data_IF_796716058167
#
_entry.id   IF_796716058167
#
_cell.length_a   1.000
_cell.length_b   1.000
_cell.length_c   1.000
_cell.angle_alpha   90.00
_cell.angle_beta   90.00
_cell.angle_gamma   90.00
#
_symmetry.space_group_name_H-M   'P 1'
#
loop_
_entity.id
_entity.type
_entity.pdbx_description
1 polymer ?
#
# COMPACT_ATOMS: atom_id res chain seq x y z
N UNK A 1 -6.02 -10.70 30.73
CA UNK A 1 -7.14 -9.82 29.97
C UNK A 1 -6.42 -9.40 28.59
N UNK A 2 -7.29 -8.62 27.77
CA UNK A 2 -6.78 -8.09 26.57
C UNK A 2 -5.75 -7.44 26.60
N UNK A 3 -5.83 -6.39 27.80
CA UNK A 3 -4.37 -5.50 27.90
C UNK A 3 -2.78 -6.63 28.58
N UNK A 4 -3.66 -7.40 28.79
CA UNK A 4 -2.03 -8.13 29.57
C UNK A 4 -1.38 -8.92 28.47
N UNK A 5 -2.17 -9.10 27.46
CA UNK A 5 -1.75 -10.23 26.18
C UNK A 5 -1.01 -9.15 25.43
N UNK A 6 -1.94 -8.15 25.22
CA UNK A 6 -0.84 -7.21 24.27
C UNK A 6 0.28 -6.73 24.63
N UNK A 7 0.51 -5.94 26.15
CA UNK A 7 2.12 -5.91 26.44
C UNK A 7 2.73 -7.02 26.62
N UNK A 8 2.38 -8.36 26.74
CA UNK A 8 3.52 -9.75 26.71
C UNK A 8 3.37 -9.57 25.01
N UNK A 9 3.09 -9.44 23.96
CA UNK A 9 3.29 -9.23 22.77
C UNK A 9 4.16 -8.51 22.23
N UNK A 10 3.74 -7.54 22.58
CA UNK A 10 4.39 -6.47 22.02
C UNK A 10 5.92 -5.73 22.84
N UNK A 11 5.76 -6.34 23.71
CA UNK A 11 7.34 -5.85 24.98
C UNK A 11 7.78 -7.08 24.69
N UNK A 12 7.62 -7.90 25.80
CA UNK A 12 8.66 -8.70 25.52
C UNK A 12 9.22 -9.87 23.91
N UNK A 13 7.97 -9.84 23.25
CA UNK A 13 8.68 -10.15 21.42
C UNK A 13 8.62 -9.23 20.71
N UNK A 14 8.50 -7.89 20.82
CA UNK A 14 8.94 -6.77 20.02
C UNK A 14 7.68 -6.81 18.96
N UNK A 15 6.88 -7.27 18.73
CA UNK A 15 5.69 -7.00 18.23
C UNK A 15 5.44 -5.72 17.61
N UNK A 16 5.02 -5.29 16.90
CA UNK A 16 3.78 -3.96 16.38
C UNK A 16 2.51 -4.59 15.51
N UNK A 17 1.60 -4.08 16.05
CA UNK A 17 0.49 -4.56 15.77
C UNK A 17 0.08 -3.59 14.59
N UNK A 18 -0.05 -3.59 13.45
CA UNK A 18 -0.43 -2.97 12.08
C UNK A 18 -1.70 -3.31 11.78
N UNK A 19 -2.52 -1.35 12.01
CA UNK A 19 -3.92 -1.66 11.42
C UNK A 19 -4.12 -2.00 9.32
N UNK A 20 -4.95 -2.80 9.41
CA UNK A 20 -4.86 -3.47 8.38
C UNK A 20 -5.41 -2.32 6.98
N UNK A 21 -5.18 -2.08 6.46
CA UNK A 21 -5.99 -0.98 5.13
C UNK A 21 -6.74 -1.74 4.28
N UNK A 22 -7.87 -1.50 3.64
CA UNK A 22 -8.54 -1.47 2.46
C UNK A 22 -8.11 -1.42 1.37
N UNK A 23 -8.08 -2.71 0.64
CA UNK A 23 -7.25 -2.37 -0.61
C UNK A 23 -8.15 -3.34 -1.35
N UNK A 24 -8.42 -2.60 -2.84
CA UNK A 24 -9.34 -3.22 -4.32
C UNK A 24 -9.15 -4.00 -4.60
N UNK A 25 -10.13 -5.11 -3.99
CA UNK A 25 -9.91 -7.05 -4.29
C UNK A 25 -9.88 -7.07 -5.95
N UNK A 26 -9.94 -6.58 -6.98
CA UNK A 26 -9.61 -6.50 -7.85
C UNK A 26 -8.16 -6.62 -8.77
N UNK A 27 -7.19 -5.85 -7.87
CA UNK A 27 -6.22 -5.96 -7.76
C UNK A 27 -5.20 -7.21 -7.66
N UNK A 28 -6.05 -7.78 -7.33
CA UNK A 28 -4.99 -9.43 -6.97
C UNK A 28 -6.29 -10.29 -7.60
N UNK A 29 -6.96 -10.04 -8.52
CA UNK A 29 -7.64 -10.88 -9.34
C UNK A 29 -6.62 -11.11 -10.20
N UNK A 30 -6.73 -12.55 -10.57
CA UNK A 30 -5.97 -13.59 -11.33
C UNK A 30 -5.67 -12.49 -12.43
N UNK A 31 -6.94 -11.95 -13.24
CA UNK A 31 -6.70 -10.89 -14.29
C UNK A 31 -6.12 -10.16 -14.25
N UNK A 32 -6.11 -9.36 -13.71
CA UNK A 32 -5.03 -8.41 -13.10
C UNK A 32 -4.18 -8.52 -13.25
N UNK A 33 -3.29 -9.76 -12.64
CA UNK A 33 -2.06 -10.44 -12.05
C UNK A 33 -2.01 -10.38 -13.63
N UNK A 34 -2.23 -11.27 -13.97
CA UNK A 34 -1.62 -11.96 -16.00
C UNK A 34 -1.43 -10.63 -16.77
N UNK A 35 -2.44 -8.94 -16.42
CA UNK A 35 -2.44 -8.18 -17.56
C UNK A 35 -1.42 -7.26 -17.28
N UNK A 36 -1.26 -7.23 -15.81
CA UNK A 36 0.23 -6.34 -15.15
C UNK A 36 1.47 -7.72 -15.67
N UNK A 37 1.68 -8.83 -15.65
CA UNK A 37 2.77 -9.33 -16.21
C UNK A 37 3.26 -9.26 -17.39
N UNK A 38 1.76 -9.33 -18.33
CA UNK A 38 1.62 -9.23 -19.53
C UNK A 38 2.48 -7.85 -20.34
N UNK A 39 2.29 -6.95 -19.76
CA UNK A 39 2.53 -5.93 -19.90
C UNK A 39 4.00 -5.46 -19.57
N UNK A 40 4.18 -5.56 -18.18
CA UNK A 40 5.91 -5.59 -17.68
C UNK A 40 6.80 -6.27 -18.66
N UNK A 41 6.23 -7.73 -19.45
CA UNK A 41 7.24 -8.11 -20.14
C UNK A 41 7.64 -7.69 -21.13
N UNK A 42 6.26 -7.00 -21.95
CA UNK A 42 6.56 -6.61 -23.06
C UNK A 42 7.47 -4.98 -23.14
N UNK A 43 7.12 -4.10 -22.06
CA UNK A 43 8.18 -2.97 -21.30
C UNK A 43 9.68 -3.85 -21.12
N UNK A 44 10.04 -4.82 -21.04
CA UNK A 44 11.16 -4.74 -20.69
C UNK A 44 12.02 -5.59 -22.02
N UNK A 45 11.47 -6.83 -22.60
CA UNK A 45 11.45 -6.70 -24.35
C UNK A 45 12.22 -5.73 -25.02
N UNK A 46 11.44 -4.34 -24.71
CA UNK A 46 11.31 -3.06 -25.83
C UNK A 46 12.42 -2.66 -25.12
N UNK A 47 12.59 -2.80 -23.83
CA UNK A 47 14.30 -1.88 -22.94
C UNK A 47 13.71 -1.02 -22.23
N UNK A 48 12.49 -0.65 -22.09
CA UNK A 48 12.51 0.60 -20.93
C UNK A 48 12.56 0.51 -19.99
N UNK A 49 13.88 1.34 -19.55
CA UNK A 49 14.01 1.34 -17.87
C UNK A 49 12.96 2.22 -17.27
N UNK A 50 12.58 1.94 -16.36
CA UNK A 50 11.31 2.73 -15.25
C UNK A 50 12.13 3.76 -14.75
N UNK A 51 13.65 3.50 -14.34
CA UNK A 51 13.96 4.38 -13.60
C UNK A 51 15.06 5.90 -14.79
N UNK A 52 15.03 5.94 -15.38
CA UNK A 52 15.52 6.52 -16.31
C UNK A 52 14.75 7.27 -17.86
N UNK A 53 13.98 6.75 -18.06
CA UNK A 53 13.14 6.68 -19.12
C UNK A 53 11.78 6.82 -19.01
N UNK A 54 10.95 6.79 -17.89
CA UNK A 54 10.07 7.06 -17.62
C UNK A 54 9.03 8.59 -16.71
N UNK A 55 8.74 9.05 -17.32
CA UNK A 55 7.94 10.00 -17.04
C UNK A 55 6.22 9.43 -15.96
N UNK A 56 5.99 9.75 -14.77
CA UNK A 56 4.23 9.29 -14.51
C UNK A 56 3.84 10.39 -14.40
N UNK A 57 2.65 10.43 -15.08
CA UNK A 57 1.12 11.62 -14.86
C UNK A 57 0.39 10.75 -13.99
N UNK A 58 0.11 11.37 -12.90
CA UNK A 58 -1.44 10.52 -12.24
C UNK A 58 -2.19 11.90 -11.69
N UNK A 59 -3.28 11.81 -12.00
CA UNK A 59 -4.50 13.09 -11.53
C UNK A 59 -4.19 12.24 -10.10
N UNK A 60 -3.83 13.67 -8.99
CA UNK A 60 -4.18 13.06 -7.65
C UNK A 60 -5.45 14.18 -7.33
N UNK A 61 -6.21 13.72 -6.94
CA UNK A 61 -7.75 13.94 -6.45
C UNK A 61 -7.33 14.49 -4.74
N UNK A 62 -7.33 16.11 -5.17
CA UNK A 62 -7.21 16.50 -3.44
C UNK A 62 -8.68 16.87 -2.86
N UNK A 63 -8.64 15.72 -2.05
CA UNK A 63 -10.12 15.71 -1.15
C UNK A 63 -9.91 16.44 -0.15
N UNK A 64 -10.40 17.56 -0.27
CA UNK A 64 -11.07 18.52 1.33
C UNK A 64 -10.80 17.38 2.53
N UNK A 65 -11.11 16.36 2.88
CA UNK A 65 -11.75 15.80 3.80
C UNK A 65 -10.35 14.71 4.01
N UNK A 66 -9.29 14.64 3.21
CA UNK A 66 -8.26 14.60 4.04
C UNK A 66 -7.09 14.68 5.49
N UNK A 67 -8.28 15.86 5.73
CA UNK A 67 -8.13 16.15 7.20
C UNK A 67 -8.41 14.60 8.10
N UNK A 68 -7.38 14.68 9.33
CA UNK A 68 -7.77 13.61 10.26
C UNK A 68 -8.57 14.12 11.05
N UNK A 69 -9.65 13.17 11.36
CA UNK A 69 -10.94 13.41 11.99
C UNK A 69 -10.00 13.33 13.57
N UNK A 70 -8.78 13.58 13.89
CA UNK A 70 -8.47 13.46 15.47
C UNK A 70 -7.29 15.05 15.46
N UNK A 71 -7.93 15.60 16.71
CA UNK A 71 -6.61 16.58 16.82
C UNK A 71 -6.07 16.10 18.17
N UNK A 72 -4.73 16.55 18.29
CA UNK A 72 -3.91 16.29 19.56
C UNK A 72 -4.37 17.01 20.69
N UNK A 73 -4.80 16.95 21.78
CA UNK A 73 -4.86 17.78 23.16
C UNK A 73 -3.75 18.31 23.52
N UNK A 74 -3.63 19.60 23.61
CA UNK A 74 -2.76 21.16 24.57
C UNK A 74 -2.45 20.31 25.39
#
# INVERSE_FOLDING_TARGET
>A
SIPSLWRHVAIEYAFSLKKSSLYNEERDAERTLCLRHEVISKWKEIGIDFQNNCVFVDEAGFNTRMIRDRAWSK
#
